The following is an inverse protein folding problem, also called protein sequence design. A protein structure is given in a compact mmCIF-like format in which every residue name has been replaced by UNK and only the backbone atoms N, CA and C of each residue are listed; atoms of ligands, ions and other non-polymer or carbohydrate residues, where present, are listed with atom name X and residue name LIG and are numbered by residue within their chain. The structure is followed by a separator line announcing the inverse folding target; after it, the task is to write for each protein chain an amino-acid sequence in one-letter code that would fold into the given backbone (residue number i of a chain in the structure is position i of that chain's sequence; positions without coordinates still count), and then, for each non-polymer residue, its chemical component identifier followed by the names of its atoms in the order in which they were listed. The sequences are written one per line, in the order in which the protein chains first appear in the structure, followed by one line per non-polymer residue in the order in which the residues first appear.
data_IF_371166167812
#
_entry.id   IF_371166167812
#
_cell.length_a   1.000
_cell.length_b   1.000
_cell.length_c   1.000
_cell.angle_alpha   90.00
_cell.angle_beta   90.00
_cell.angle_gamma   90.00
#
_symmetry.space_group_name_H-M   'P 1'
#
loop_
_entity.id
_entity.type
_entity.pdbx_description
1 polymer ?
#
# COMPACT_ATOMS: atom_id res chain seq x y z
N UNK A 1 0.86 9.14 -24.33
CA UNK A 1 2.10 8.03 -23.71
C UNK A 1 3.02 9.12 -22.81
N UNK A 2 2.79 8.83 -21.39
CA UNK A 2 3.69 9.71 -20.74
C UNK A 2 4.74 8.51 -19.90
N UNK A 3 5.63 8.86 -19.60
CA UNK A 3 6.83 7.66 -18.96
C UNK A 3 7.63 8.51 -17.73
N UNK A 4 7.74 7.20 -16.98
CA UNK A 4 8.11 7.48 -15.40
C UNK A 4 9.36 6.98 -15.18
N UNK A 5 10.52 7.90 -15.19
CA UNK A 5 12.01 6.88 -14.91
C UNK A 5 11.67 6.85 -13.32
N UNK A 6 12.16 5.26 -13.15
CA UNK A 6 12.31 4.35 -12.11
C UNK A 6 13.82 3.75 -11.82
N UNK A 7 13.74 3.85 -10.46
CA UNK A 7 14.86 2.55 -10.14
C UNK A 7 14.90 1.56 -10.76
N UNK A 8 15.99 0.87 -11.08
CA UNK A 8 15.88 -0.53 -11.23
C UNK A 8 15.71 -1.09 -10.33
N UNK A 9 15.94 -1.32 -8.85
CA UNK A 9 15.78 -1.87 -7.96
C UNK A 9 14.41 -1.92 -7.90
N UNK A 10 13.59 -0.68 -8.37
CA UNK A 10 11.94 -0.50 -8.24
C UNK A 10 11.44 -1.23 -9.91
N UNK A 11 12.44 -1.49 -10.81
CA UNK A 11 11.61 -2.09 -11.86
C UNK A 11 11.74 -3.49 -11.21
N UNK A 12 12.67 -3.89 -10.23
CA UNK A 12 12.91 -5.30 -9.83
C UNK A 12 11.40 -6.00 -9.33
N UNK A 13 11.09 -5.40 -8.20
CA UNK A 13 9.85 -5.11 -7.68
C UNK A 13 8.50 -4.90 -8.04
N UNK A 14 8.43 -4.04 -9.63
CA UNK A 14 7.33 -4.17 -10.24
C UNK A 14 7.04 -5.36 -10.93
N UNK A 15 8.67 -6.07 -11.46
CA UNK A 15 8.62 -7.69 -12.10
C UNK A 15 7.59 -8.56 -11.23
N UNK A 16 8.22 -8.52 -10.01
CA UNK A 16 7.81 -9.80 -8.97
C UNK A 16 6.47 -9.17 -9.07
N UNK A 17 5.30 -8.56 -9.03
CA UNK A 17 4.38 -8.11 -8.39
C UNK A 17 3.82 -9.13 -9.39
N UNK A 18 4.09 -8.54 -10.86
CA UNK A 18 3.56 -8.61 -12.23
C UNK A 18 3.40 -10.50 -12.45
N UNK A 19 4.78 -10.69 -12.04
CA UNK A 19 4.35 -12.21 -12.22
C UNK A 19 3.57 -12.92 -10.87
N UNK A 20 3.51 -12.64 -9.67
CA UNK A 20 2.57 -13.02 -8.56
C UNK A 20 1.32 -12.52 -9.00
N UNK A 21 1.00 -11.33 -9.57
CA UNK A 21 -0.51 -11.06 -10.57
C UNK A 21 -0.93 -12.18 -11.59
N UNK A 22 0.10 -12.20 -12.65
CA UNK A 22 -0.15 -13.44 -13.88
C UNK A 22 -0.47 -14.33 -13.04
N UNK A 23 0.33 -15.11 -11.83
CA UNK A 23 -0.18 -16.53 -11.60
C UNK A 23 -1.76 -16.47 -10.90
N UNK A 24 -2.46 -15.22 -10.25
CA UNK A 24 -3.07 -15.40 -9.55
C UNK A 24 -4.28 -14.64 -10.36
N UNK A 25 -4.29 -13.75 -11.93
CA UNK A 25 -4.81 -13.90 -12.38
C UNK A 25 -5.52 -14.71 -13.69
N UNK A 26 -4.14 -15.69 -14.36
CA UNK A 26 -3.89 -16.40 -15.42
C UNK A 26 -3.58 -15.47 -17.02
N UNK A 27 -4.07 -14.17 -16.45
CA UNK A 27 -3.45 -13.12 -17.68
C UNK A 27 -1.86 -12.68 -17.80
N UNK A 28 -1.55 -12.62 -18.92
CA UNK A 28 -0.73 -11.04 -18.84
C UNK A 28 -0.54 -10.54 -18.09
N UNK A 29 0.19 -9.30 -17.40
CA UNK A 29 0.29 -8.30 -16.51
C UNK A 29 1.30 -7.39 -16.66
N UNK A 30 0.58 -6.02 -17.39
CA UNK A 30 2.04 -5.14 -17.86
C UNK A 30 2.00 -4.20 -16.62
N UNK A 31 2.86 -3.52 -16.53
CA UNK A 31 3.51 -2.55 -15.43
C UNK A 31 2.45 -1.52 -15.12
N UNK A 32 1.46 -0.89 -15.88
CA UNK A 32 0.24 -0.03 -15.69
C UNK A 32 -0.68 -1.05 -14.68
N UNK A 33 -0.55 -2.05 -15.11
CA UNK A 33 -2.12 -2.83 -14.61
C UNK A 33 -1.62 -3.21 -13.39
N UNK A 34 0.22 -3.30 -12.81
CA UNK A 34 0.69 -3.55 -11.28
C UNK A 34 0.57 -2.00 -10.44
N UNK A 35 0.92 -1.09 -11.53
CA UNK A 35 0.86 0.31 -10.52
C UNK A 35 -0.43 0.98 -10.42
N UNK A 36 -1.47 0.08 -10.79
CA UNK A 36 -3.31 0.84 -10.79
C UNK A 36 -3.67 -0.25 -9.94
N UNK A 37 -3.33 -1.61 -9.70
CA UNK A 37 -3.04 -2.43 -8.55
C UNK A 37 -2.82 -1.65 -7.33
N UNK A 38 -1.24 -1.73 -7.21
CA UNK A 38 -0.91 -0.56 -5.78
C UNK A 38 -1.86 -0.01 -5.34
N UNK A 39 -2.15 1.59 -6.74
CA UNK A 39 -2.85 2.81 -6.07
C UNK A 39 -3.84 1.74 -5.45
N UNK A 40 -5.17 1.11 -6.32
CA UNK A 40 -6.24 0.64 -5.65
C UNK A 40 -6.35 -0.48 -4.47
N UNK A 41 -5.08 -0.96 -3.86
CA UNK A 41 -4.82 -1.30 -3.04
C UNK A 41 -4.68 -0.52 -1.94
N UNK A 42 -3.79 0.83 -1.91
CA UNK A 42 -3.81 1.77 -1.38
C UNK A 42 -4.38 2.45 -0.73
N UNK A 43 -5.57 2.44 -1.85
CA UNK A 43 -6.98 3.39 -1.18
C UNK A 43 -7.67 2.43 -0.72
N UNK A 44 -8.02 1.38 -1.42
CA UNK A 44 -8.69 0.07 0.09
C UNK A 44 -8.23 -0.04 1.24
N UNK A 45 -7.02 0.13 1.35
CA UNK A 45 -6.77 0.35 3.16
C UNK A 45 -6.79 1.66 3.74
N UNK A 46 -7.02 2.72 3.00
CA UNK A 46 -7.50 3.55 3.40
C UNK A 46 -8.89 3.99 3.61
N UNK A 47 -9.62 3.24 2.92
CA UNK A 47 -11.31 3.50 3.00
C UNK A 47 -11.61 2.74 4.26
N UNK A 48 -10.91 1.69 4.25
CA UNK A 48 -11.39 0.43 5.04
C UNK A 48 -10.39 1.09 6.86
N UNK A 49 -9.13 1.34 6.82
CA UNK A 49 -8.82 2.24 7.88
C UNK A 49 -9.83 3.71 8.22
N UNK A 50 -10.11 4.21 7.48
CA UNK A 50 -11.09 5.21 7.30
C UNK A 50 -12.74 4.70 7.96
N UNK A 51 -12.95 3.67 7.36
CA UNK A 51 -14.24 2.67 7.78
C UNK A 51 -14.45 2.38 9.27
N UNK A 52 -13.19 1.16 10.04
CA UNK A 52 -12.74 1.24 10.78
C UNK A 52 -12.63 2.29 11.90
N UNK A 53 -11.69 3.24 11.31
CA UNK A 53 -11.59 3.68 12.65
C UNK A 53 -12.18 5.77 12.18
N UNK A 54 -12.98 5.92 11.08
CA UNK A 54 -13.20 7.22 10.93
C UNK A 54 -14.91 7.48 12.20
N UNK A 55 -15.26 5.95 12.64
CA UNK A 55 -16.26 6.35 14.06
C UNK A 55 -15.35 7.34 15.05
N UNK A 56 -13.91 6.98 15.32
CA UNK A 56 -13.08 7.53 16.62
C UNK A 56 -13.06 8.87 15.71
N UNK A 57 -13.66 9.91 14.90
CA UNK A 57 -13.17 11.09 14.35
C UNK A 57 -13.39 12.19 15.34
N UNK A 58 -13.41 11.84 16.46
CA UNK A 58 -13.46 12.69 17.46
C UNK A 58 -12.53 13.40 18.16
N UNK A 59 -10.78 12.80 18.38
CA UNK A 59 -9.83 13.00 18.63
C UNK A 59 -9.12 12.05 18.47
N UNK A 60 -8.19 12.72 17.49
CA UNK A 60 -6.54 12.30 17.58
C UNK A 60 -5.96 10.62 18.01
N UNK A 61 -6.90 9.61 17.58
CA UNK A 61 -6.45 8.33 18.24
C UNK A 61 -5.33 7.84 17.16
N UNK A 62 -5.71 7.41 16.03
CA UNK A 62 -4.60 7.43 15.07
C UNK A 62 -3.21 7.22 15.36
N UNK A 63 -3.55 9.28 15.68
CA UNK A 63 -1.69 9.46 16.00
C UNK A 63 -1.60 9.06 17.67
N UNK A 64 -2.43 8.56 18.36
CA UNK A 64 -2.15 8.35 19.47
C UNK A 64 -1.52 6.36 19.49
N UNK A 65 -2.09 6.10 19.08
CA UNK A 65 -2.50 4.46 18.53
C UNK A 65 -0.98 4.40 17.97
N UNK A 66 -0.60 5.18 17.09
CA UNK A 66 1.00 4.92 16.90
C UNK A 66 2.41 5.63 17.72
N UNK A 67 1.58 6.82 17.96
CA UNK A 67 2.63 7.28 19.16
C UNK A 67 2.57 5.97 20.56
N UNK A 68 1.79 5.55 20.94
CA UNK A 68 2.30 4.33 21.82
C UNK A 68 2.75 3.13 21.17
N UNK A 69 2.57 2.63 20.33
CA UNK A 69 3.54 1.57 19.55
C UNK A 69 5.13 2.40 20.17
N UNK A 70 4.93 3.66 19.23
CA UNK A 70 6.69 3.99 19.20
C UNK A 70 7.30 4.06 20.94
N UNK A 71 6.43 4.18 21.62
CA UNK A 71 6.85 3.96 23.20
C UNK A 71 6.85 3.16 23.71
N UNK A 72 6.36 1.61 23.19
CA UNK A 72 6.58 0.55 23.99
C UNK A 72 7.78 -0.02 23.46
N UNK A 73 7.76 0.19 22.06
CA UNK A 73 9.36 -0.25 21.46
C UNK A 73 10.27 0.45 21.82
N UNK A 74 10.62 1.75 22.35
CA UNK A 74 11.78 2.29 22.84
C UNK A 74 11.72 2.14 24.58
N UNK A 75 10.76 1.14 24.92
CA UNK A 75 10.59 0.91 26.85
C UNK A 75 11.15 -0.51 26.57
N UNK A 76 11.67 -1.35 25.77
CA UNK A 76 12.34 -2.49 25.69
C UNK A 76 13.16 -2.83 25.21
#
# INVERSE_FOLDING_TARGET
MESIKIKPETKKKLTEIAGMLEKKTGKRVSYDDVINYLIEKRSKDRKTAEKLFGIAKGVNLYEELLNGRKEDENSS
#
